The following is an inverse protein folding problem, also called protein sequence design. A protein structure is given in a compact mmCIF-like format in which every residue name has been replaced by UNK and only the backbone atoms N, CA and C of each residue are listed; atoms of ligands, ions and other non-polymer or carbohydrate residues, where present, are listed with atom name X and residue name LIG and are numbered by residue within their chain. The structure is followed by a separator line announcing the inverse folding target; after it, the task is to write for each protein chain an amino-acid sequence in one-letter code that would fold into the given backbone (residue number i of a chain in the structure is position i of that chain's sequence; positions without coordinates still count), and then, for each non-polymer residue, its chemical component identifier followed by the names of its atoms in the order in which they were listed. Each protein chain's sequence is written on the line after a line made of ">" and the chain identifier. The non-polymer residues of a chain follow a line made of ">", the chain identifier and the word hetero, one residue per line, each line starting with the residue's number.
data_IF_863205411498
#
_entry.id   IF_863205411498
#
_cell.length_a   1.000
_cell.length_b   1.000
_cell.length_c   1.000
_cell.angle_alpha   90.00
_cell.angle_beta   90.00
_cell.angle_gamma   90.00
#
_symmetry.space_group_name_H-M   'P 1'
#
loop_
_entity.id
_entity.type
_entity.pdbx_description
1 polymer ?
#
# COMPACT_ATOMS: atom_id res chain seq x y z
N UNK A 1 -23.65 -14.55 -10.84
CA UNK A 1 -22.68 -15.02 -12.08
C UNK A 1 -21.12 -15.66 -11.77
N UNK A 2 -20.96 -16.57 -12.06
CA UNK A 2 -19.20 -16.52 -11.46
C UNK A 2 -18.54 -16.35 -13.13
N UNK A 3 -17.74 -15.42 -12.86
CA UNK A 3 -17.12 -15.43 -14.00
C UNK A 3 -16.03 -16.58 -14.59
N UNK A 4 -16.47 -17.45 -15.08
CA UNK A 4 -15.43 -18.81 -15.89
C UNK A 4 -14.60 -18.16 -16.77
N UNK A 5 -13.16 -17.78 -16.52
CA UNK A 5 -12.34 -17.11 -17.52
C UNK A 5 -12.03 -18.78 -18.13
N UNK A 6 -12.54 -18.86 -19.20
CA UNK A 6 -12.38 -20.10 -20.05
C UNK A 6 -10.82 -20.15 -20.92
N UNK A 7 -10.06 -20.93 -20.98
CA UNK A 7 -8.91 -20.76 -21.35
C UNK A 7 -8.91 -21.58 -22.07
N UNK A 8 -9.45 -20.94 -23.52
CA UNK A 8 -9.37 -22.20 -24.84
C UNK A 8 -7.49 -22.09 -25.20
N UNK A 9 -6.77 -23.08 -24.63
CA UNK A 9 -5.44 -23.94 -25.53
C UNK A 9 -5.93 -25.29 -25.96
N UNK A 10 -6.44 -25.55 -26.96
CA UNK A 10 -6.33 -26.82 -27.52
C UNK A 10 -6.64 -26.95 -29.11
N UNK A 11 -5.45 -26.46 -29.57
CA UNK A 11 -5.22 -27.09 -31.15
C UNK A 11 -3.72 -27.09 -31.71
N UNK A 12 -3.07 -28.52 -31.68
CA UNK A 12 -2.23 -29.12 -32.65
C UNK A 12 -1.51 -29.85 -31.72
N UNK A 13 -1.57 -30.90 -31.44
CA UNK A 13 -1.30 -31.88 -31.15
C UNK A 13 -1.61 -33.35 -31.86
N UNK A 14 -0.74 -33.18 -32.97
CA UNK A 14 -0.84 -34.82 -33.70
C UNK A 14 0.29 -34.36 -34.95
N UNK A 15 1.32 -34.97 -35.39
CA UNK A 15 1.99 -35.86 -36.02
C UNK A 15 2.96 -35.86 -36.00
N UNK A 16 3.95 -37.17 -36.35
CA UNK A 16 4.97 -37.91 -36.03
C UNK A 16 5.75 -38.11 -34.73
N UNK A 17 5.67 -39.29 -34.31
CA UNK A 17 6.67 -40.19 -33.51
C UNK A 17 7.33 -40.77 -34.53
N UNK A 18 8.74 -40.48 -34.55
CA UNK A 18 9.94 -41.39 -35.26
C UNK A 18 11.37 -41.02 -34.64
N UNK A 19 12.31 -42.12 -34.39
CA UNK A 19 13.59 -41.77 -33.65
C UNK A 19 14.70 -41.54 -33.59
N UNK A 20 15.59 -41.04 -32.78
CA UNK A 20 16.73 -40.69 -33.16
C UNK A 20 17.73 -40.52 -34.01
N UNK A 21 17.52 -39.19 -34.25
CA UNK A 21 18.87 -38.27 -34.96
C UNK A 21 19.17 -37.02 -34.37
N UNK A 22 20.64 -36.88 -33.81
CA UNK A 22 21.22 -35.71 -33.17
C UNK A 22 21.32 -34.64 -34.72
N UNK A 23 20.30 -33.65 -34.50
CA UNK A 23 20.59 -32.91 -35.32
C UNK A 23 21.13 -31.23 -34.95
N UNK A 24 22.71 -30.50 -35.16
CA UNK A 24 22.67 -29.48 -34.95
C UNK A 24 21.94 -28.46 -35.70
N UNK A 25 21.43 -27.63 -34.83
CA UNK A 25 20.75 -26.79 -35.12
C UNK A 25 22.13 -25.28 -35.26
N UNK A 26 21.91 -24.93 -36.88
CA UNK A 26 22.95 -23.70 -37.59
C UNK A 26 22.11 -22.73 -36.79
N UNK A 27 22.50 -21.43 -35.72
CA UNK A 27 21.58 -20.23 -36.07
C UNK A 27 22.02 -19.33 -37.11
N UNK A 28 21.31 -19.37 -37.59
CA UNK A 28 20.78 -17.44 -38.98
C UNK A 28 21.76 -16.66 -38.37
N UNK A 29 22.48 -15.96 -39.04
CA UNK A 29 23.47 -15.35 -38.90
C UNK A 29 22.52 -13.64 -38.84
N UNK A 30 22.91 -12.75 -37.98
CA UNK A 30 22.26 -11.75 -37.84
C UNK A 30 22.09 -10.95 -38.77
N UNK A 31 21.29 -10.22 -39.72
CA UNK A 31 20.98 -9.43 -40.69
C UNK A 31 21.88 -8.12 -40.32
N UNK A 32 22.44 -7.36 -41.41
CA UNK A 32 23.73 -6.53 -41.39
C UNK A 32 22.66 -5.45 -40.90
N UNK A 33 23.23 -4.54 -40.60
CA UNK A 33 22.96 -3.17 -39.69
C UNK A 33 22.67 -2.29 -40.97
N UNK A 34 21.31 -1.78 -41.48
CA UNK A 34 20.84 -0.65 -42.24
C UNK A 34 20.81 0.80 -41.35
N UNK A 35 21.39 1.30 -42.03
CA UNK A 35 21.61 2.92 -41.32
C UNK A 35 19.91 3.73 -40.60
N UNK A 36 19.90 3.59 -39.82
CA UNK A 36 19.32 4.58 -39.49
C UNK A 36 19.67 5.74 -38.57
N UNK A 37 20.36 6.88 -38.53
CA UNK A 37 20.39 7.97 -37.94
C UNK A 37 19.09 8.77 -37.28
N UNK A 38 19.05 8.48 -36.20
CA UNK A 38 18.09 10.22 -35.57
C UNK A 38 16.96 9.36 -34.78
N UNK A 39 16.78 8.54 -33.43
CA UNK A 39 15.92 8.31 -31.94
C UNK A 39 16.81 8.17 -31.03
N UNK A 40 16.10 8.76 -29.91
CA UNK A 40 17.10 8.49 -29.01
C UNK A 40 17.04 7.21 -28.16
N UNK A 41 18.07 6.45 -27.70
CA UNK A 41 17.93 5.17 -27.28
C UNK A 41 18.02 5.89 -25.62
N UNK A 42 16.72 5.23 -24.78
CA UNK A 42 17.21 4.72 -23.30
C UNK A 42 16.44 3.44 -22.88
N UNK A 43 16.85 2.49 -22.41
CA UNK A 43 16.27 1.18 -21.93
C UNK A 43 16.38 0.15 -22.88
N UNK A 44 16.96 -0.65 -22.77
CA UNK A 44 17.05 -1.84 -23.13
C UNK A 44 18.43 -2.43 -21.65
N UNK A 45 17.24 -2.96 -20.77
CA UNK A 45 18.32 -3.32 -19.70
C UNK A 45 17.93 -4.93 -19.83
N UNK A 46 18.99 -5.79 -20.15
CA UNK A 46 19.32 -7.22 -20.14
C UNK A 46 19.45 -7.90 -18.45
N UNK A 47 18.29 -7.95 -18.10
CA UNK A 47 18.86 -8.96 -16.66
C UNK A 47 19.69 -9.95 -17.01
N UNK A 48 20.83 -10.24 -16.71
CA UNK A 48 21.58 -11.74 -17.39
C UNK A 48 22.34 -11.89 -15.50
N UNK A 49 21.45 -12.95 -15.40
CA UNK A 49 21.29 -13.52 -13.67
C UNK A 49 23.15 -14.20 -13.95
N UNK A 50 23.90 -14.08 -13.00
CA UNK A 50 24.76 -15.11 -12.27
C UNK A 50 24.84 -15.74 -11.06
N UNK A 51 24.58 -16.67 -11.14
CA UNK A 51 24.31 -17.47 -9.69
C UNK A 51 25.66 -17.10 -8.65
N UNK A 52 25.75 -16.76 -8.09
CA UNK A 52 26.60 -16.55 -6.83
C UNK A 52 27.18 -17.95 -5.93
N UNK A 53 28.08 -18.57 -6.36
CA UNK A 53 28.94 -19.83 -6.14
C UNK A 53 29.59 -19.36 -4.53
N UNK A 54 29.43 -20.19 -3.60
CA UNK A 54 29.75 -19.95 -1.87
C UNK A 54 31.31 -20.69 -1.90
N UNK A 55 32.05 -20.41 -1.82
CA UNK A 55 32.97 -20.62 -0.83
C UNK A 55 33.55 -20.12 0.17
N UNK A 56 33.52 -21.15 1.32
CA UNK A 56 34.25 -20.99 2.40
C UNK A 56 35.65 -21.42 2.47
N UNK A 57 36.62 -20.57 2.52
CA UNK A 57 37.39 -20.14 3.78
C UNK A 57 38.85 -20.97 2.93
N UNK A 58 39.24 -19.94 2.84
CA UNK A 58 40.74 -19.13 3.76
C UNK A 58 42.05 -18.71 3.21
N UNK A 59 42.29 -17.65 3.61
CA UNK A 59 43.73 -17.28 4.03
C UNK A 59 43.93 -16.41 2.63
N UNK A 60 44.68 -14.68 2.91
CA UNK A 60 45.05 -13.82 2.26
C UNK A 60 44.02 -12.89 1.37
N UNK A 61 43.66 -11.75 1.62
CA UNK A 61 43.05 -10.59 1.02
C UNK A 61 44.03 -10.13 0.21
N UNK A 62 43.61 -9.95 -1.33
CA UNK A 62 43.87 -9.83 -2.88
C UNK A 62 43.15 -8.98 -2.72
N UNK A 63 43.12 -7.26 -2.82
CA UNK A 63 42.76 -6.08 -3.58
C UNK A 63 42.89 -6.09 -5.38
N UNK A 64 41.98 -6.96 -5.93
CA UNK A 64 42.14 -6.14 -7.85
C UNK A 64 41.03 -5.23 -7.95
N UNK A 65 42.68 -4.73 -8.39
CA UNK A 65 41.97 -2.98 -9.39
C UNK A 65 41.88 -3.71 -10.63
N UNK A 66 40.80 -3.37 -10.80
CA UNK A 66 40.46 -3.90 -12.02
C UNK A 66 41.11 -2.89 -13.18
N UNK A 67 42.24 -2.72 -14.07
CA UNK A 67 42.33 -1.97 -15.11
C UNK A 67 41.59 -2.15 -16.29
N UNK A 68 41.06 -0.79 -17.03
CA UNK A 68 40.23 -0.75 -18.12
C UNK A 68 40.91 0.42 -18.88
N UNK A 69 42.21 -0.09 -19.38
CA UNK A 69 42.44 0.82 -20.86
C UNK A 69 41.32 1.16 -21.46
N UNK A 70 40.67 2.70 -21.19
CA UNK A 70 40.55 3.57 -22.67
C UNK A 70 40.08 4.79 -22.40
N UNK A 71 41.12 5.90 -23.15
CA UNK A 71 40.74 6.96 -23.73
C UNK A 71 40.05 8.07 -23.14
N UNK A 72 40.95 8.98 -21.97
CA UNK A 72 41.49 9.69 -22.46
C UNK A 72 40.61 11.10 -21.60
N UNK A 73 40.64 11.08 -20.23
CA UNK A 73 40.89 13.04 -20.54
C UNK A 73 42.08 13.32 -18.51
N UNK A 74 43.27 13.87 -18.63
CA UNK A 74 43.28 13.83 -17.64
C UNK A 74 43.42 14.90 -16.34
N UNK A 75 43.03 14.26 -15.47
CA UNK A 75 42.42 15.20 -13.94
C UNK A 75 43.57 14.55 -13.12
N UNK A 76 44.60 15.83 -13.03
CA UNK A 76 45.42 15.68 -11.54
C UNK A 76 44.85 16.03 -10.81
N UNK A 77 44.77 15.21 -10.59
CA UNK A 77 43.97 14.72 -8.31
C UNK A 77 45.69 15.17 -7.37
N UNK A 78 45.78 16.47 -7.06
CA UNK A 78 47.08 16.80 -6.28
C UNK A 78 46.24 16.20 -4.59
N UNK A 79 47.03 15.13 -4.03
CA UNK A 79 46.59 14.78 -2.75
C UNK A 79 46.81 16.32 -1.93
N UNK A 80 45.81 16.91 -1.50
CA UNK A 80 46.50 18.00 -0.66
C UNK A 80 46.62 16.66 1.14
N UNK A 81 48.11 16.48 1.75
CA UNK A 81 48.14 16.22 2.94
C UNK A 81 47.75 17.02 3.93
N UNK A 82 46.37 16.80 4.22
CA UNK A 82 45.74 17.86 5.33
C UNK A 82 46.84 17.47 6.82
N UNK A 83 47.21 18.73 7.17
CA UNK A 83 48.21 18.92 8.43
C UNK A 83 47.65 18.36 9.75
N UNK A 84 47.98 17.81 10.18
CA UNK A 84 47.27 17.17 11.95
C UNK A 84 47.48 18.56 12.86
N UNK A 85 46.09 19.29 13.49
CA UNK A 85 45.49 19.74 14.03
C UNK A 85 45.62 19.23 15.26
N UNK A 86 46.71 19.12 16.38
CA UNK A 86 46.67 18.67 17.57
C UNK A 86 45.56 19.82 18.42
N UNK A 87 44.46 19.67 18.40
CA UNK A 87 43.69 20.23 19.85
C UNK A 87 43.71 19.52 20.81
N UNK A 88 44.19 19.54 21.54
CA UNK A 88 44.11 19.05 23.06
C UNK A 88 43.32 19.95 23.98
N UNK A 89 42.17 18.85 23.81
CA UNK A 89 40.76 19.46 24.79
C UNK A 89 40.87 17.99 25.47
N UNK A 90 40.62 18.02 26.79
CA UNK A 90 40.19 17.79 27.90
C UNK A 90 38.90 16.81 27.73
N UNK A 91 38.63 15.29 27.67
CA UNK A 91 37.93 14.98 28.42
C UNK A 91 38.06 13.41 28.60
N UNK A 92 38.53 12.86 29.43
CA UNK A 92 38.60 11.75 29.77
C UNK A 92 37.22 11.35 31.08
N UNK A 93 36.34 11.68 30.39
CA UNK A 93 35.12 10.84 30.95
C UNK A 93 35.58 9.46 31.61
N UNK A 94 35.28 9.24 32.80
CA UNK A 94 35.76 8.00 33.39
C UNK A 94 34.74 7.01 33.16
N UNK A 95 35.36 5.82 32.72
CA UNK A 95 34.19 4.86 32.56
C UNK A 95 33.22 4.45 33.52
N UNK A 96 33.60 5.00 34.75
CA UNK A 96 32.31 4.84 35.86
C UNK A 96 31.34 6.33 35.57
N UNK A 97 31.85 7.30 35.34
CA UNK A 97 31.24 8.52 34.99
C UNK A 97 29.99 7.68 33.81
N UNK A 98 30.41 7.55 32.82
CA UNK A 98 30.00 6.79 31.78
C UNK A 98 28.95 5.92 32.00
N UNK A 99 29.22 4.99 32.75
CA UNK A 99 28.10 4.01 33.84
C UNK A 99 26.86 4.44 34.48
N UNK A 100 27.20 5.64 35.17
CA UNK A 100 26.62 6.25 36.21
C UNK A 100 25.60 7.06 35.08
N UNK A 101 25.98 7.90 33.98
CA UNK A 101 24.90 8.46 33.40
C UNK A 101 24.43 7.40 32.59
N UNK A 102 24.76 6.19 31.73
CA UNK A 102 23.70 5.47 31.54
C UNK A 102 22.57 5.06 32.19
N UNK A 103 23.12 4.72 33.49
CA UNK A 103 21.98 4.13 34.34
C UNK A 103 21.32 5.36 35.16
N UNK A 104 20.96 6.63 34.89
CA UNK A 104 20.24 7.59 34.92
C UNK A 104 19.44 7.97 33.92
N UNK A 105 19.85 7.42 33.01
CA UNK A 105 18.84 7.34 31.24
C UNK A 105 18.04 6.54 31.39
N UNK A 106 18.76 5.31 31.66
CA UNK A 106 17.63 4.64 31.60
C UNK A 106 16.62 4.14 32.67
N UNK A 107 16.69 4.68 34.06
CA UNK A 107 15.63 4.73 35.14
C UNK A 107 14.90 6.47 34.67
N UNK A 108 15.44 7.09 33.87
CA UNK A 108 14.60 8.43 33.29
C UNK A 108 13.82 7.94 32.16
N UNK A 109 14.18 7.09 31.28
CA UNK A 109 13.07 6.60 30.61
C UNK A 109 12.17 5.41 31.25
N UNK A 110 13.00 4.79 31.74
CA UNK A 110 11.51 3.43 32.68
C UNK A 110 10.34 4.47 33.50
N UNK A 111 11.27 5.65 33.99
CA UNK A 111 9.95 6.18 34.51
C UNK A 111 9.31 7.75 34.01
N UNK A 112 9.55 7.79 32.09
CA UNK A 112 8.76 8.10 31.53
C UNK A 112 7.58 7.09 30.90
N UNK A 113 8.09 6.00 30.74
CA UNK A 113 6.83 4.47 30.29
C UNK A 113 6.02 4.55 31.49
N UNK A 114 6.66 4.56 32.98
CA UNK A 114 5.38 4.31 33.75
C UNK A 114 4.32 5.77 33.98
N UNK A 115 4.87 7.30 33.89
CA UNK A 115 4.42 8.24 33.51
C UNK A 115 3.40 7.96 32.33
N UNK A 116 3.49 7.91 31.64
CA UNK A 116 2.87 8.04 29.90
C UNK A 116 1.65 6.65 30.29
N UNK A 117 1.72 5.45 30.98
CA UNK A 117 1.08 4.65 30.99
C UNK A 117 -0.07 4.79 31.91
N UNK A 118 0.39 5.34 33.28
CA UNK A 118 -0.59 6.05 34.09
C UNK A 118 -1.32 6.88 33.86
N UNK A 119 -1.17 7.99 32.84
CA UNK A 119 -2.06 8.97 31.96
C UNK A 119 -3.04 8.10 31.61
N UNK A 120 -2.23 7.40 30.44
CA UNK A 120 -3.07 6.34 29.92
C UNK A 120 -4.36 5.80 30.43
N UNK A 121 -4.13 5.05 31.58
CA UNK A 121 -4.71 3.61 32.49
C UNK A 121 -6.22 4.61 33.25
N UNK A 122 -5.34 6.18 33.85
CA UNK A 122 -6.24 6.90 34.36
C UNK A 122 -7.27 7.30 33.29
N UNK A 123 -7.20 7.62 32.03
CA UNK A 123 -8.38 7.98 30.92
C UNK A 123 -9.73 6.75 30.79
N UNK A 124 -8.56 5.48 30.96
CA UNK A 124 -9.80 4.21 30.65
C UNK A 124 -10.73 4.52 31.88
N UNK A 125 -10.36 4.60 33.02
CA UNK A 125 -10.82 4.58 34.30
C UNK A 125 -12.08 5.56 34.28
N UNK A 126 -11.89 6.93 34.09
CA UNK A 126 -12.78 7.68 33.57
C UNK A 126 -13.50 7.56 32.85
N UNK A 127 -13.63 6.82 31.67
CA UNK A 127 -14.54 6.33 30.52
C UNK A 127 -15.56 5.40 31.55
N UNK A 128 -15.04 4.19 32.02
CA UNK A 128 -15.69 3.44 32.89
C UNK A 128 -17.28 3.96 33.44
N UNK A 129 -16.65 4.71 34.24
CA UNK A 129 -17.74 5.14 35.53
C UNK A 129 -19.00 6.88 35.10
N UNK A 130 -18.73 6.93 33.80
CA UNK A 130 -19.41 7.79 33.16
C UNK A 130 -20.95 7.11 32.83
N UNK A 131 -20.69 5.73 32.69
CA UNK A 131 -21.88 4.73 31.70
C UNK A 131 -22.98 4.36 33.58
N UNK A 132 -24.05 5.14 33.71
CA UNK A 132 -24.63 4.97 34.68
C UNK A 132 -25.59 3.83 34.22
N UNK A 133 -26.29 2.85 34.42
CA UNK A 133 -27.31 1.77 34.11
C UNK A 133 -28.59 2.72 34.72
N UNK A 134 -29.32 3.19 33.82
CA UNK A 134 -30.89 3.48 33.80
C UNK A 134 -31.47 2.43 34.09
N UNK A 135 -32.09 2.85 34.79
CA UNK A 135 -33.32 1.37 35.69
C UNK A 135 -34.17 1.96 34.34
N UNK A 136 -34.93 0.31 33.83
CA UNK A 136 -35.41 -0.48 32.88
C UNK A 136 -37.02 0.10 33.74
N UNK A 137 -37.84 0.56 33.46
CA UNK A 137 -39.38 0.41 33.76
C UNK A 137 -40.28 -0.37 32.11
N UNK A 138 -40.17 -1.24 32.28
CA UNK A 138 -41.62 -1.71 32.08
C UNK A 138 -42.83 -1.26 32.14
N UNK A 139 -43.21 -1.12 30.87
CA UNK A 139 -44.59 -0.90 30.47
C UNK A 139 -45.60 -1.16 29.39
N UNK A 140 -46.47 -1.89 29.30
CA UNK A 140 -47.29 -2.53 28.35
C UNK A 140 -47.62 -1.51 27.07
N UNK A 141 -47.51 -2.53 25.82
CA UNK A 141 -48.77 -2.39 25.08
C UNK A 141 -49.52 -1.38 24.49
N UNK A 142 -49.51 -0.92 23.07
CA UNK A 142 -50.55 -0.51 22.15
C UNK A 142 -50.64 1.10 22.02
N UNK A 143 -49.67 1.41 20.94
CA UNK A 143 -50.85 2.27 20.20
C UNK A 143 -49.72 2.75 18.82
N UNK A 144 -50.05 3.13 17.52
CA UNK A 144 -50.35 2.53 16.30
C UNK A 144 -48.62 3.29 16.02
N UNK A 145 -48.07 2.35 15.07
CA UNK A 145 -47.26 2.85 13.68
C UNK A 145 -47.29 4.34 13.57
N UNK A 146 -46.56 5.18 13.46
CA UNK A 146 -45.94 6.10 12.99
C UNK A 146 -45.42 6.08 11.55
N UNK A 147 -46.21 6.03 10.24
CA UNK A 147 -45.18 5.63 8.97
C UNK A 147 -44.14 7.07 9.09
N UNK A 148 -43.34 6.92 9.75
CA UNK A 148 -41.80 7.52 9.23
C UNK A 148 -41.31 6.77 8.33
N UNK A 149 -41.86 6.92 6.89
CA UNK A 149 -40.99 7.64 6.03
C UNK A 149 -39.85 8.01 5.58
N UNK A 150 -38.80 8.28 6.30
CA UNK A 150 -37.62 7.96 5.08
C UNK A 150 -37.26 9.20 4.32
N UNK A 151 -37.14 10.57 4.63
CA UNK A 151 -36.31 11.19 4.24
C UNK A 151 -35.47 11.57 5.41
N UNK A 152 -34.34 11.12 5.51
CA UNK A 152 -32.79 11.20 5.48
C UNK A 152 -32.07 11.48 3.93
N UNK A 153 -32.58 12.53 3.35
CA UNK A 153 -31.62 13.19 2.74
C UNK A 153 -30.61 13.26 3.20
N UNK A 154 -29.74 12.45 3.06
CA UNK A 154 -28.68 12.22 2.88
C UNK A 154 -27.84 13.60 2.31
N UNK A 155 -27.62 14.60 2.41
CA UNK A 155 -26.29 15.71 2.12
C UNK A 155 -25.62 15.23 1.35
N UNK A 156 -25.34 14.51 0.93
CA UNK A 156 -23.75 13.75 -0.27
C UNK A 156 -23.21 14.83 -0.27
N UNK A 157 -22.23 15.05 0.68
CA UNK A 157 -21.26 16.11 -0.31
C UNK A 157 -20.35 15.36 -0.98
N UNK A 158 -20.53 15.23 -2.44
CA UNK A 158 -19.44 14.76 -3.46
C UNK A 158 -18.40 15.17 -3.29
N UNK A 159 -17.08 14.00 -2.85
CA UNK A 159 -15.97 14.78 -3.01
C UNK A 159 -15.34 15.11 -4.32
N UNK A 160 -15.20 16.19 -4.92
CA UNK A 160 -14.68 16.61 -5.99
C UNK A 160 -13.25 15.92 -6.33
N UNK A 161 -13.96 15.61 -7.71
CA UNK A 161 -12.50 14.72 -8.26
C UNK A 161 -12.06 15.99 -9.07
N UNK A 162 -10.35 15.57 -8.86
CA UNK A 162 -9.25 16.28 -9.00
C UNK A 162 -8.65 15.89 -10.41
N UNK A 163 -8.01 16.54 -11.23
CA UNK A 163 -7.67 16.27 -12.45
C UNK A 163 -5.96 16.14 -12.38
N UNK A 164 -4.98 15.84 -13.50
CA UNK A 164 -3.80 15.94 -13.28
C UNK A 164 -3.42 17.69 -13.19
N UNK A 165 -3.86 18.33 -14.15
CA UNK A 165 -3.89 19.71 -14.46
C UNK A 165 -4.21 20.60 -13.30
N UNK A 166 -5.20 20.27 -12.36
CA UNK A 166 -5.81 20.88 -11.11
C UNK A 166 -5.02 20.74 -10.23
N UNK A 167 -3.97 19.50 -10.21
CA UNK A 167 -3.50 19.26 -9.03
C UNK A 167 -1.54 20.30 -9.03
N UNK A 168 -1.47 20.24 -9.64
CA UNK A 168 -0.23 21.68 -10.38
C UNK A 168 -0.87 22.56 -9.53
N UNK A 169 -2.03 22.95 -10.28
CA UNK A 169 -2.53 24.08 -9.73
C UNK A 169 -3.22 24.34 -8.38
N UNK A 170 -3.18 23.35 -7.58
CA UNK A 170 -3.44 23.88 -6.26
C UNK A 170 -2.40 23.49 -5.47
N UNK A 171 -1.18 23.28 -5.67
CA UNK A 171 -0.26 22.62 -4.90
C UNK A 171 1.11 22.94 -6.22
N UNK A 172 1.49 24.22 -6.52
CA UNK A 172 2.00 24.33 -7.40
C UNK A 172 3.69 23.78 -7.09
N UNK A 173 3.98 23.22 -7.92
CA UNK A 173 5.45 22.77 -8.02
C UNK A 173 6.14 24.12 -7.96
N UNK A 174 6.94 24.31 -6.43
CA UNK A 174 7.40 26.19 -6.14
C UNK A 174 8.68 25.91 -7.35
N UNK A 175 9.03 26.85 -8.02
CA UNK A 175 9.91 27.24 -9.04
C UNK A 175 10.85 28.05 -8.73
N UNK A 176 10.93 29.06 -7.41
CA UNK A 176 12.08 29.17 -6.95
C UNK A 176 11.73 30.03 -5.30
N UNK A 177 13.46 29.76 -5.19
CA UNK A 177 13.49 30.40 -3.61
C UNK A 177 12.71 29.87 -2.70
N UNK A 178 14.10 29.08 -1.92
CA UNK A 178 13.59 28.52 -0.43
C UNK A 178 13.89 29.38 0.53
N UNK A 179 13.32 29.70 1.68
CA UNK A 179 13.64 30.54 2.99
C UNK A 179 13.85 29.08 3.76
N UNK A 180 14.88 28.60 4.13
CA UNK A 180 15.26 27.21 4.36
C UNK A 180 14.55 27.06 6.25
N UNK A 181 13.87 27.26 6.15
CA UNK A 181 13.07 27.17 8.27
C UNK A 181 11.88 26.25 7.86
N UNK A 182 12.49 25.22 7.65
CA UNK A 182 11.62 24.05 8.24
C UNK A 182 9.82 24.50 8.04
N UNK A 183 9.61 24.78 6.37
CA UNK A 183 8.00 24.34 6.37
C UNK A 183 7.59 23.00 6.25
N UNK A 184 6.13 23.08 6.75
CA UNK A 184 5.06 22.06 7.13
C UNK A 184 4.83 21.53 5.92
N UNK A 185 4.59 20.00 5.54
CA UNK A 185 3.57 19.78 4.47
C UNK A 185 2.68 20.82 3.89
N UNK A 186 2.34 21.37 2.83
CA UNK A 186 1.71 22.39 2.04
C UNK A 186 0.19 21.39 1.73
N UNK A 187 -0.87 21.30 2.96
CA UNK A 187 -1.96 20.49 2.67
C UNK A 187 -2.80 21.44 1.90
N UNK A 188 -3.53 20.65 0.87
CA UNK A 188 -4.92 21.28 0.19
C UNK A 188 -5.82 21.39 1.28
N UNK A 189 -5.99 21.27 2.63
CA UNK A 189 -6.83 21.02 3.53
C UNK A 189 -8.17 20.41 3.26
N UNK A 190 -8.37 19.88 2.77
CA UNK A 190 -9.81 19.41 2.10
C UNK A 190 -9.77 17.66 1.42
N UNK A 191 -10.74 16.87 1.54
CA UNK A 191 -10.27 15.64 0.93
C UNK A 191 -10.91 15.87 -0.51
N UNK A 192 -10.11 15.41 -1.22
CA UNK A 192 -9.81 15.31 -2.94
C UNK A 192 -10.10 14.18 -3.55
N UNK A 193 -10.89 14.03 -4.78
CA UNK A 193 -10.97 12.45 -5.14
C UNK A 193 -10.08 12.45 -6.46
N UNK A 194 -8.74 11.27 -6.18
CA UNK A 194 -8.04 11.32 -7.38
C UNK A 194 -8.47 9.39 -8.33
N UNK A 195 -8.21 9.87 -9.94
CA UNK A 195 -8.26 8.76 -10.32
C UNK A 195 -6.66 8.03 -10.55
N UNK A 196 -6.15 7.35 -10.22
CA UNK A 196 -4.50 6.77 -10.30
C UNK A 196 -4.37 5.13 -10.62
N UNK A 197 -3.36 4.84 -10.90
CA UNK A 197 -3.03 3.77 -11.69
C UNK A 197 -1.66 3.40 -10.11
N UNK A 198 -1.80 2.29 -9.44
CA UNK A 198 -0.70 2.07 -8.78
C UNK A 198 0.48 1.57 -9.47
N UNK A 199 1.12 2.26 -8.79
CA UNK A 199 3.04 2.31 -9.53
C UNK A 199 3.90 0.88 -9.28
N UNK A 200 3.97 0.65 -7.75
CA UNK A 200 4.33 -0.31 -6.96
C UNK A 200 4.85 -0.09 -5.55
N UNK A 201 5.61 -0.66 -5.08
CA UNK A 201 6.04 -0.25 -3.24
C UNK A 201 7.03 0.79 -3.29
N UNK A 202 6.98 1.80 -2.34
CA UNK A 202 7.93 2.62 -2.25
C UNK A 202 9.39 2.17 -2.04
N UNK A 203 10.08 3.10 -2.85
CA UNK A 203 11.94 2.32 -2.78
C UNK A 203 11.71 1.23 -3.12
N UNK A 204 13.22 0.99 -2.09
CA UNK A 204 13.55 -0.88 -2.46
C UNK A 204 12.85 -1.85 -1.86
N UNK A 205 11.41 -1.53 -1.47
CA UNK A 205 10.49 -2.28 -0.64
C UNK A 205 10.27 -3.20 -1.63
N UNK A 206 10.28 -4.54 -1.26
CA UNK A 206 9.33 -5.86 -1.86
C UNK A 206 8.22 -5.72 -2.03
N UNK A 207 7.72 -6.18 -2.67
CA UNK A 207 5.83 -5.47 -3.14
C UNK A 207 5.84 -7.15 -2.47
N UNK A 208 4.35 -7.19 -2.13
CA UNK A 208 3.42 -7.91 -1.10
C UNK A 208 2.88 -8.92 -2.23
N UNK A 209 2.48 -10.05 -1.76
CA UNK A 209 2.00 -11.53 -2.94
C UNK A 209 0.46 -11.65 -1.71
N UNK A 210 -0.52 -11.56 -2.54
CA UNK A 210 -1.60 -11.67 -1.70
C UNK A 210 -1.68 -13.30 -1.83
N UNK A 211 -2.36 -13.74 -0.69
CA UNK A 211 -1.76 -15.27 -0.18
C UNK A 211 -2.78 -15.62 -1.12
N UNK A 212 -4.25 -15.56 -1.35
CA UNK A 212 -5.01 -16.48 -2.14
C UNK A 212 -4.43 -16.71 -3.55
N UNK A 213 -4.21 -15.36 -3.89
CA UNK A 213 -4.32 -15.08 -5.57
C UNK A 213 -3.04 -14.91 -5.96
N UNK A 214 -2.43 -15.16 -5.70
CA UNK A 214 -0.75 -14.71 -5.41
C UNK A 214 -0.13 -13.68 -6.51
N UNK A 215 -1.20 -12.67 -6.55
CA UNK A 215 -1.26 -11.52 -7.47
C UNK A 215 0.19 -10.30 -6.29
N UNK A 216 0.82 -9.74 -7.22
CA UNK A 216 1.55 -8.61 -6.41
C UNK A 216 0.85 -8.17 -6.02
N UNK A 217 0.90 -7.31 -4.81
CA UNK A 217 0.29 -5.74 -4.08
C UNK A 217 0.95 -5.15 -3.17
N UNK A 218 0.44 -4.45 -2.91
CA UNK A 218 0.75 -3.15 -2.23
C UNK A 218 0.13 -3.24 -0.85
N UNK A 219 -1.26 -3.62 -1.06
CA UNK A 219 -2.32 -3.69 0.72
C UNK A 219 -2.99 -5.25 0.07
N UNK A 220 -2.97 -5.53 0.93
CA UNK A 220 -4.06 -6.98 1.09
C UNK A 220 -4.71 -7.38 2.35
N UNK A 221 -6.20 -7.69 2.23
CA UNK A 221 -6.84 -8.09 3.50
C UNK A 221 -7.33 -9.43 2.92
N UNK A 222 -6.93 -10.65 3.50
CA UNK A 222 -7.79 -12.10 3.60
C UNK A 222 -8.17 -12.34 4.68
N UNK A 223 -9.55 -12.57 4.47
CA UNK A 223 -9.84 -13.04 5.42
C UNK A 223 -10.87 -14.53 5.34
N UNK A 224 -10.67 -15.52 6.18
CA UNK A 224 -11.60 -16.81 6.18
C UNK A 224 -12.73 -16.50 7.21
N UNK A 225 -14.20 -17.13 6.73
CA UNK A 225 -15.22 -17.11 8.19
C UNK A 225 -15.53 -18.27 7.99
N UNK A 226 -16.46 -19.04 9.28
CA UNK A 226 -16.90 -20.32 9.26
C UNK A 226 -18.57 -19.72 8.98
N UNK A 227 -19.22 -19.92 8.54
CA UNK A 227 -20.80 -19.35 8.54
C UNK A 227 -21.45 -21.01 9.02
N UNK A 228 -21.89 -20.74 10.01
CA UNK A 228 -22.75 -21.75 10.29
C UNK A 228 -23.81 -21.23 10.72
N UNK A 229 -25.10 -22.22 10.44
CA UNK A 229 -26.51 -21.65 9.85
C UNK A 229 -27.11 -20.73 11.92
N UNK A 230 -27.49 -19.63 11.57
CA UNK A 230 -27.96 -19.76 12.68
C UNK A 230 -27.25 -18.77 13.42
N UNK A 231 -25.61 -18.72 13.37
CA UNK A 231 -24.53 -18.12 14.32
C UNK A 231 -24.00 -16.87 13.35
N UNK A 232 -23.33 -16.11 14.36
CA UNK A 232 -22.67 -14.95 14.10
C UNK A 232 -21.33 -15.52 12.81
N UNK A 233 -20.93 -15.09 11.83
CA UNK A 233 -19.64 -15.34 11.04
C UNK A 233 -18.88 -15.45 12.01
N UNK A 234 -17.68 -16.51 12.36
CA UNK A 234 -16.84 -17.12 12.86
C UNK A 234 -15.57 -16.75 12.47
N UNK A 235 -14.52 -15.78 12.77
CA UNK A 235 -13.40 -15.66 11.61
C UNK A 235 -12.32 -16.75 12.57
N UNK A 236 -12.04 -17.86 11.21
CA UNK A 236 -10.87 -18.88 11.59
C UNK A 236 -9.88 -18.29 11.27
N UNK A 237 -9.60 -17.17 9.98
CA UNK A 237 -7.88 -17.29 9.69
C UNK A 237 -7.95 -15.44 9.07
N UNK A 238 -7.60 -14.77 9.56
CA UNK A 238 -7.30 -13.37 8.75
C UNK A 238 -5.51 -12.97 8.83
N UNK A 239 -5.42 -12.35 7.56
CA UNK A 239 -4.31 -11.81 7.73
C UNK A 239 -4.41 -10.65 7.02
N UNK A 240 -3.93 -9.65 7.22
CA UNK A 240 -3.17 -7.98 6.48
C UNK A 240 -1.95 -7.71 6.58
N UNK A 241 -1.73 -7.35 4.90
CA UNK A 241 -0.22 -7.14 4.95
C UNK A 241 -0.46 -5.68 3.73
N UNK A 242 0.39 -4.49 4.42
CA UNK A 242 0.45 -3.27 3.85
C UNK A 242 2.10 -2.84 3.62
N UNK A 243 2.21 -2.43 2.54
CA UNK A 243 3.60 -1.42 2.44
C UNK A 243 3.80 -0.53 1.80
N UNK A 244 4.54 0.96 1.91
CA UNK A 244 4.20 2.18 1.12
C UNK A 244 4.35 2.29 -0.33
N UNK A 245 3.68 3.00 -0.94
CA UNK A 245 3.36 2.52 -2.32
C UNK A 245 3.21 4.29 -3.18
N UNK A 246 3.82 4.19 -4.82
CA UNK A 246 3.43 5.11 -5.42
C UNK A 246 2.26 4.54 -6.34
N UNK A 247 1.79 5.70 -6.30
CA UNK A 247 0.70 5.91 -7.55
C UNK A 247 0.57 7.03 -8.33
N UNK A 248 0.67 7.19 -9.81
CA UNK A 248 0.57 7.66 -10.70
C UNK A 248 -1.11 8.24 -11.18
N UNK A 249 -1.16 9.81 -11.64
CA UNK A 249 -2.58 10.04 -11.73
C UNK A 249 -2.95 9.44 -13.18
N UNK A 250 -3.90 9.23 -13.49
CA UNK A 250 -4.63 8.85 -14.84
C UNK A 250 -4.67 10.10 -15.93
N UNK A 251 -4.01 9.72 -16.93
CA UNK A 251 -3.89 11.12 -18.14
C UNK A 251 -2.22 11.10 -17.79
N UNK A 252 -1.45 11.49 -16.41
CA UNK A 252 -0.27 11.90 -16.19
C UNK A 252 0.35 11.48 -15.23
N UNK A 253 1.27 10.25 -15.99
CA UNK A 253 2.24 9.30 -14.89
C UNK A 253 3.77 9.87 -14.17
N UNK A 254 4.30 11.11 -15.11
CA UNK A 254 4.63 11.94 -14.48
C UNK A 254 4.30 12.73 -13.02
N UNK A 255 3.16 13.08 -12.73
CA UNK A 255 2.38 13.24 -11.35
C UNK A 255 2.21 11.83 -10.41
N UNK A 256 3.30 11.63 -9.65
CA UNK A 256 3.38 10.34 -8.51
C UNK A 256 2.77 11.07 -7.36
N UNK A 257 1.67 9.96 -6.33
CA UNK A 257 1.54 10.23 -5.51
C UNK A 257 1.90 9.57 -4.16
N UNK A 258 2.77 9.51 -3.15
CA UNK A 258 3.28 8.47 -2.36
C UNK A 258 1.89 8.63 -1.39
N UNK A 259 1.55 7.48 -1.08
CA UNK A 259 0.72 6.91 0.11
C UNK A 259 1.10 5.81 0.52
N UNK A 260 1.28 6.46 1.91
CA UNK A 260 1.32 5.21 3.37
C UNK A 260 0.33 4.16 3.68
N UNK A 261 1.14 2.98 3.49
CA UNK A 261 0.23 1.92 3.10
C UNK A 261 -0.36 1.28 4.97
N UNK A 262 -0.11 1.86 5.62
CA UNK A 262 -0.61 1.41 6.82
C UNK A 262 -1.82 2.75 7.26
N UNK A 263 -1.98 3.34 6.02
CA UNK A 263 -2.85 4.63 6.55
C UNK A 263 -4.02 4.40 5.52
N UNK A 264 -4.09 2.98 4.85
CA UNK A 264 -4.92 2.79 3.40
C UNK A 264 -6.61 2.29 4.32
N UNK A 265 -7.49 2.35 3.38
CA UNK A 265 -8.45 1.33 4.03
C UNK A 265 -9.09 1.04 2.76
N UNK A 266 -9.58 -0.09 2.25
CA UNK A 266 -9.78 -0.70 1.00
C UNK A 266 -11.62 -0.61 1.16
N UNK A 267 -12.30 0.05 -0.35
CA UNK A 267 -13.39 -0.10 -0.28
C UNK A 267 -13.75 -0.38 -1.46
N UNK A 268 -13.73 -1.80 -1.57
CA UNK A 268 -13.68 -2.65 -3.09
C UNK A 268 -15.31 -3.37 -3.07
N UNK A 269 -15.87 -2.96 -4.06
CA UNK A 269 -17.31 -3.08 -4.33
C UNK A 269 -17.09 -4.54 -4.67
N UNK A 270 -16.23 -4.79 -5.21
CA UNK A 270 -16.16 -6.08 -6.16
C UNK A 270 -15.39 -7.51 -5.31
N UNK A 271 -15.15 -7.39 -4.01
CA UNK A 271 -14.53 -8.51 -3.32
C UNK A 271 -15.43 -9.60 -3.53
N UNK A 272 -14.79 -10.87 -4.09
CA UNK A 272 -15.04 -11.98 -4.53
C UNK A 272 -15.03 -12.85 -2.94
N UNK A 273 -16.51 -13.41 -2.64
CA UNK A 273 -16.48 -14.04 -1.72
C UNK A 273 -16.74 -15.77 -1.99
N UNK A 274 -16.15 -16.63 -1.82
CA UNK A 274 -15.70 -18.11 -2.35
C UNK A 274 -16.07 -19.05 -1.26
N UNK A 275 -17.67 -19.32 -1.26
CA UNK A 275 -17.60 -20.32 -0.28
C UNK A 275 -17.35 -22.03 -0.74
N UNK A 276 -16.88 -22.32 0.03
CA UNK A 276 -16.22 -23.97 -0.16
C UNK A 276 -15.82 -24.52 0.87
N UNK A 277 -15.88 -25.90 1.45
CA UNK A 277 -15.54 -26.79 2.40
C UNK A 277 -13.49 -26.34 1.97
N UNK A 278 -12.69 -26.75 3.05
CA UNK A 278 -11.45 -26.84 3.56
C UNK A 278 -10.73 -27.73 2.45
N UNK A 279 -11.45 -28.96 2.13
CA UNK A 279 -11.33 -29.64 0.97
C UNK A 279 -10.85 -29.60 -0.50
N UNK A 280 -12.24 -28.91 -0.75
CA UNK A 280 -12.48 -28.29 -1.94
C UNK A 280 -11.74 -26.88 -1.96
N UNK A 281 -10.63 -26.60 -1.64
CA UNK A 281 -9.98 -24.62 -1.86
C UNK A 281 -8.39 -25.66 -2.42
N UNK A 282 -7.64 -24.84 -3.36
CA UNK A 282 -6.39 -24.67 -3.67
C UNK A 282 -5.67 -24.93 -2.25
N UNK A 283 -4.35 -26.09 -2.59
CA UNK A 283 -3.47 -26.64 -1.26
C UNK A 283 -2.80 -25.30 -0.63
N UNK A 284 -2.66 -24.47 -1.37
CA UNK A 284 -2.27 -22.94 -0.57
C UNK A 284 -3.27 -21.96 0.44
N UNK A 285 -4.69 -22.28 0.04
CA UNK A 285 -5.39 -21.74 0.82
C UNK A 285 -5.59 -22.73 2.35
N UNK A 286 -5.23 -23.94 2.09
CA UNK A 286 -5.11 -25.09 3.42
C UNK A 286 -4.15 -24.65 3.86
N UNK A 287 -3.24 -24.28 3.59
CA UNK A 287 -2.11 -23.79 4.33
C UNK A 287 -1.89 -22.17 4.97
N UNK A 288 -2.59 -21.46 4.40
CA UNK A 288 -3.21 -20.14 4.94
C UNK A 288 -3.82 -20.76 6.19
N UNK A 289 -5.13 -21.63 6.05
CA UNK A 289 -5.98 -21.38 7.20
C UNK A 289 -5.18 -22.31 8.17
N UNK A 290 -4.24 -23.22 7.72
CA UNK A 290 -3.54 -23.97 8.71
C UNK A 290 -2.52 -23.11 9.26
N UNK A 291 -1.29 -22.32 8.81
CA UNK A 291 -0.68 -21.62 9.30
C UNK A 291 -1.79 -20.03 10.08
N UNK A 292 -2.60 -19.56 9.47
CA UNK A 292 -3.07 -18.32 10.75
C UNK A 292 -4.46 -18.77 11.81
N UNK A 293 -4.91 -20.11 10.99
CA UNK A 293 -5.97 -20.70 12.16
C UNK A 293 -5.48 -21.68 12.97
N UNK A 294 -4.87 -21.65 13.63
CA UNK A 294 -3.54 -22.76 14.43
C UNK A 294 -4.45 -22.45 15.45
N UNK A 295 -5.03 -23.24 15.84
CA UNK A 295 -6.63 -23.55 17.44
C UNK A 295 -8.02 -23.31 16.55
N UNK A 296 -8.44 -23.00 15.79
CA UNK A 296 -9.60 -22.67 15.57
C UNK A 296 -10.29 -24.35 15.50
N UNK A 297 -11.31 -24.76 16.14
CA UNK A 297 -11.94 -26.03 15.83
C UNK A 297 -12.75 -25.93 14.77
N UNK A 298 -12.58 -26.04 13.58
CA UNK A 298 -13.58 -26.66 12.65
C UNK A 298 -13.15 -27.90 11.62
N UNK A 299 -14.15 -28.34 11.49
CA UNK A 299 -14.49 -29.92 10.61
C UNK A 299 -13.66 -28.92 8.93
N UNK A 300 -12.71 -30.31 8.49
CA UNK A 300 -12.61 -30.10 7.20
C UNK A 300 -13.92 -29.82 5.90
N UNK A 301 -14.89 -30.40 6.83
CA UNK A 301 -15.94 -30.55 5.74
C UNK A 301 -17.13 -28.95 6.13
N UNK A 302 -16.66 -28.45 6.57
CA UNK A 302 -17.68 -27.36 7.08
C UNK A 302 -17.28 -26.02 6.00
N UNK A 303 -18.57 -25.44 5.92
CA UNK A 303 -18.10 -24.37 4.64
C UNK A 303 -17.79 -23.00 5.02
N UNK A 304 -16.63 -23.09 4.48
CA UNK A 304 -16.43 -21.72 5.29
C UNK A 304 -15.92 -20.35 3.49
N UNK A 305 -15.75 -19.33 4.21
CA UNK A 305 -16.27 -17.92 3.35
C UNK A 305 -14.91 -17.49 3.16
N UNK A 306 -14.26 -17.71 2.10
CA UNK A 306 -12.90 -17.02 1.72
C UNK A 306 -13.23 -15.80 1.04
N UNK A 307 -12.43 -15.16 1.34
CA UNK A 307 -12.72 -13.30 1.30
C UNK A 307 -10.93 -12.69 1.04
N UNK A 308 -11.04 -12.37 -0.19
CA UNK A 308 -9.54 -11.88 -0.11
C UNK A 308 -9.49 -10.28 -1.28
N UNK A 309 -9.23 -9.27 -0.43
CA UNK A 309 -9.47 -8.13 -1.15
C UNK A 309 -7.46 -7.41 -1.10
N UNK A 310 -6.88 -7.43 -2.86
CA UNK A 310 -5.92 -7.34 -2.76
C UNK A 310 -5.58 -5.44 -3.62
N UNK A 311 -5.09 -4.90 -3.36
CA UNK A 311 -4.84 -3.58 -3.78
C UNK A 311 -3.38 -3.82 -4.93
N UNK A 312 -3.66 -4.01 -6.14
CA UNK A 312 -2.70 -4.79 -7.24
C UNK A 312 -1.80 -3.73 -7.67
N UNK A 313 -0.86 -4.00 -7.88
CA UNK A 313 0.47 -3.44 -8.80
C UNK A 313 -0.37 -3.04 -10.52
N UNK A 314 -0.28 -1.56 -10.40
CA UNK A 314 -0.97 -1.81 -12.44
C UNK A 314 -2.64 -1.51 -12.03
N UNK A 315 -3.18 -1.82 -10.38
CA UNK A 315 -4.52 -1.99 -10.40
C UNK A 315 -4.83 -0.19 -11.00
N UNK A 316 -5.74 0.42 -11.86
CA UNK A 316 -6.44 1.36 -11.45
C UNK A 316 -7.60 1.95 -10.33
N UNK A 317 -7.61 2.55 -9.74
CA UNK A 317 -8.75 3.03 -8.45
C UNK A 317 -8.38 4.55 -8.29
N UNK A 318 -9.78 4.18 -7.48
CA UNK A 318 -10.09 5.65 -6.59
C UNK A 318 -9.54 6.07 -5.26
N UNK A 319 -8.32 6.99 -5.50
CA UNK A 319 -8.28 7.33 -4.26
C UNK A 319 -8.73 8.55 -3.44
N UNK A 320 -9.11 8.39 -2.10
CA UNK A 320 -9.73 9.58 -1.74
C UNK A 320 -9.02 10.08 -0.67
N UNK A 321 -8.48 11.35 -0.28
CA UNK A 321 -7.40 12.08 0.69
C UNK A 321 -7.31 13.20 1.05
N UNK A 322 -6.53 14.13 2.00
CA UNK A 322 -6.33 15.20 1.67
C UNK A 322 -4.83 15.22 0.81
N UNK A 323 -4.47 15.72 0.22
CA UNK A 323 -3.31 16.78 -0.94
C UNK A 323 -2.38 17.38 -0.08
N UNK A 324 -1.31 17.19 -0.04
CA UNK A 324 0.11 17.49 0.40
C UNK A 324 1.22 17.67 0.08
N UNK A 325 1.52 18.77 -0.59
CA UNK A 325 3.39 18.78 -0.93
C UNK A 325 4.04 18.60 0.37
N UNK A 326 5.54 17.78 0.05
CA UNK A 326 6.42 18.37 1.25
C UNK A 326 7.53 19.01 0.64
N UNK A 327 8.55 19.51 1.67
CA UNK A 327 9.37 19.90 1.61
C UNK A 327 10.22 19.47 0.59
N UNK A 328 10.35 18.42 -0.27
CA UNK A 328 10.92 18.00 -0.74
C UNK A 328 10.53 18.28 -2.99
N UNK A 329 9.10 18.85 -2.48
CA UNK A 329 8.24 19.06 -3.33
C UNK A 329 7.18 17.75 -4.25
N UNK A 330 7.59 16.56 -3.48
CA UNK A 330 7.08 15.16 -3.46
C UNK A 330 5.36 15.63 -3.42
N UNK A 331 4.62 14.73 -4.05
CA UNK A 331 3.27 14.60 -3.72
C UNK A 331 3.11 13.33 -3.02
N UNK A 332 1.90 14.15 -1.75
CA UNK A 332 1.65 12.96 -0.54
C UNK A 332 -0.27 12.89 -0.34
N UNK A 333 -0.55 11.75 -0.20
CA UNK A 333 -1.69 11.66 -0.22
C UNK A 333 -1.83 11.23 1.52
N UNK A 334 -2.56 12.21 2.15
CA UNK A 334 -3.07 11.84 3.45
C UNK A 334 -3.82 11.72 3.81
N UNK A 335 -4.56 10.96 5.24
CA UNK A 335 -6.03 10.93 5.72
C UNK A 335 -6.70 12.40 5.84
N UNK A 336 -7.96 12.48 5.54
CA UNK A 336 -8.18 13.74 5.34
C UNK A 336 -9.15 13.99 6.48
N UNK A 337 -8.71 15.13 7.28
CA UNK A 337 -9.15 15.48 8.84
C UNK A 337 -10.30 15.22 8.50
N UNK A 338 -11.16 14.57 9.91
CA UNK A 338 -12.69 14.19 9.94
C UNK A 338 -13.22 16.06 10.28
N UNK A 339 -12.56 16.75 10.95
CA UNK A 339 -12.59 18.31 11.85
C UNK A 339 -13.87 19.23 10.13
N UNK A 340 -13.18 18.76 9.07
CA UNK A 340 -13.30 19.99 8.11
C UNK A 340 -14.13 19.74 7.18
N UNK A 341 -14.84 18.54 7.17
CA UNK A 341 -16.03 18.00 6.73
C UNK A 341 -17.80 18.69 7.83
N UNK A 342 -17.28 20.18 7.18
CA UNK A 342 -18.35 21.03 7.45
C UNK A 342 -19.67 20.42 6.91
N UNK A 343 -20.42 19.57 7.65
CA UNK A 343 -21.57 19.09 7.01
C UNK A 343 -21.95 17.76 8.25
N UNK A 344 -23.19 17.56 8.71
CA UNK A 344 -23.32 16.79 9.45
C UNK A 344 -24.07 15.27 8.52
N UNK A 345 -23.37 15.39 7.44
CA UNK A 345 -23.05 14.35 6.48
C UNK A 345 -22.17 13.94 6.07
N UNK A 346 -20.91 14.26 6.59
CA UNK A 346 -19.77 13.25 6.68
C UNK A 346 -19.80 12.01 6.77
N UNK A 347 -19.32 11.14 5.14
CA UNK A 347 -19.80 10.32 5.34
C UNK A 347 -19.18 9.26 6.28
N UNK A 348 -19.34 8.41 7.22
CA UNK A 348 -19.00 7.67 8.17
C UNK A 348 -17.36 6.62 7.90
N UNK A 349 -17.23 6.74 6.40
CA UNK A 349 -16.11 6.26 5.52
C UNK A 349 -14.90 6.88 5.95
N UNK A 350 -14.90 8.68 5.97
CA UNK A 350 -14.31 9.53 6.45
C UNK A 350 -13.79 9.57 7.96
N UNK A 351 -13.00 8.67 8.66
CA UNK A 351 -12.46 8.64 10.11
C UNK A 351 -11.76 9.06 10.69
N UNK A 352 -11.28 10.45 9.82
CA UNK A 352 -9.94 10.82 9.85
C UNK A 352 -8.23 10.37 9.96
N UNK A 353 -8.39 9.19 9.40
CA UNK A 353 -7.41 8.01 10.11
C UNK A 353 -6.79 7.21 9.12
N UNK A 354 -7.65 7.16 7.69
CA UNK A 354 -7.52 6.66 6.64
C UNK A 354 -7.49 7.41 5.50
N UNK A 355 -6.77 7.01 4.17
CA UNK A 355 -7.09 7.25 2.65
C UNK A 355 -7.61 6.28 2.32
N UNK A 356 -8.83 6.31 1.57
CA UNK A 356 -9.65 5.43 1.33
C UNK A 356 -9.31 5.34 -0.14
N UNK A 357 -9.66 3.95 -1.09
CA UNK A 357 -9.18 3.27 -1.85
C UNK A 357 -10.39 2.22 -2.09
N UNK A 358 -10.57 2.68 -3.30
CA UNK A 358 -11.93 2.17 -4.34
C UNK A 358 -11.71 1.41 -5.73
N UNK A 359 -12.16 0.51 -6.03
CA UNK A 359 -12.24 0.43 -7.77
C UNK A 359 -13.25 0.69 -8.45
N UNK A 360 -14.44 1.39 -7.75
CA UNK A 360 -15.17 1.95 -8.28
C UNK A 360 -14.78 3.35 -8.82
N UNK A 361 -15.05 3.99 -10.01
CA UNK A 361 -14.84 5.59 -10.55
C UNK A 361 -15.57 6.00 -9.50
N UNK A 362 -16.88 6.03 -9.06
CA UNK A 362 -17.68 7.06 -9.06
C UNK A 362 -17.66 6.60 -7.46
N UNK A 363 -17.18 6.36 -6.79
CA UNK A 363 -16.79 5.89 -5.21
C UNK A 363 -16.47 7.76 -4.93
N UNK A 364 -17.69 8.02 -3.94
CA UNK A 364 -18.09 9.51 -3.22
C UNK A 364 -18.51 10.69 -4.41
N UNK A 365 -18.92 10.21 -5.27
CA UNK A 365 -19.35 10.84 -6.65
C UNK A 365 -20.77 11.48 -5.88
N UNK A 366 -21.26 12.59 -6.17
CA UNK A 366 -22.75 12.36 -5.96
C UNK A 366 -23.85 12.06 -6.70
N UNK A 367 -25.09 11.30 -6.31
CA UNK A 367 -25.76 11.02 -7.53
C UNK A 367 -26.53 11.19 -8.47
N UNK A 368 -26.08 12.87 -8.28
CA UNK A 368 -27.27 13.54 -9.31
C UNK A 368 -25.76 13.75 -10.86
N UNK A 369 -24.23 13.82 -10.54
CA UNK A 369 -23.84 13.67 -11.73
C UNK A 369 -23.93 12.29 -12.73
N UNK A 370 -24.49 11.26 -12.05
CA UNK A 370 -24.60 9.94 -12.88
C UNK A 370 -25.63 10.06 -13.60
N UNK A 371 -26.53 11.27 -13.46
CA UNK A 371 -27.81 11.26 -14.53
C UNK A 371 -27.60 12.02 -15.69
N UNK A 372 -26.68 12.78 -15.79
CA UNK A 372 -26.35 13.60 -17.20
C UNK A 372 -25.71 13.21 -18.35
N UNK A 373 -25.07 11.68 -17.93
CA UNK A 373 -24.28 11.43 -18.89
C UNK A 373 -25.01 10.59 -20.00
N UNK A 374 -26.21 10.10 -19.92
CA UNK A 374 -26.65 9.14 -20.87
C UNK A 374 -27.79 9.71 -21.89
N UNK A 375 -27.73 11.03 -21.56
CA UNK A 375 -29.06 11.85 -22.24
C UNK A 375 -28.90 11.95 -23.82
N UNK A 376 -27.27 12.20 -24.15
CA UNK A 376 -27.10 12.50 -25.77
C UNK A 376 -26.83 11.27 -26.72
N UNK A 377 -27.12 10.18 -26.41
CA UNK A 377 -26.90 9.06 -27.65
C UNK A 377 -28.36 8.71 -28.37
N UNK A 378 -29.36 9.41 -28.28
CA UNK A 378 -30.39 9.24 -29.36
C UNK A 378 -30.06 10.24 -30.23
N UNK A 379 -29.85 10.18 -31.65
CA UNK A 379 -30.05 10.46 -33.06
C UNK A 379 -30.55 9.08 -33.73
#
# INVERSE_FOLDING_TARGET
>A
MPCRLRTDSNVLSSILQGPFGRKSVILPSAPKAADTSGLPLSFLQVDEWVEEVQTEGAGEGFVLHRDLESRGTGFILKANAVSKQTADDKLPMSLHELRILLLVLKFLLALAVVVQGGATCARLIRRHVAVSPTPSKELKEAVSTPKLEEEEESVEQAIRMVSAEEVEQLLPSFRGSYDCALSKPKSVGQPLRFRARIYGPLDEQLPLSAPMCEEVCVVHKTKVEQNAPGQEAKVIAERSGCVDFVATLEGAPDIQLTVHGKEVRMCFSSCAKEMRSLRAVPAKWREFVQAEGAGADYAEEDPLVFQEEALRVGQLVTLVGDLHRDASGQLLLWPAPASRLDGAAASPLLDGVHVLVSDDPNFGAKSDDLVGAHRDQGV
#
